data_IF_743584249717
#
_entry.id   IF_743584249717
#
_cell.length_a   1.000
_cell.length_b   1.000
_cell.length_c   1.000
_cell.angle_alpha   90.00
_cell.angle_beta   90.00
_cell.angle_gamma   90.00
#
_symmetry.space_group_name_H-M   'P 1'
#
loop_
_entity.id
_entity.type
_entity.pdbx_description
1 polymer ?
#
# COMPACT_ATOMS: atom_id res chain seq x y z
N UNK A 1 -8.75 5.53 -21.43
CA UNK A 1 -7.51 5.29 -19.97
C UNK A 1 -6.17 5.83 -21.47
N UNK A 2 -5.54 6.20 -21.14
CA UNK A 2 -3.93 6.77 -21.68
C UNK A 2 -3.01 6.24 -21.18
N UNK A 3 -2.38 4.77 -21.70
CA UNK A 3 -1.81 4.48 -21.41
C UNK A 3 0.11 4.35 -21.82
N UNK A 4 1.05 5.28 -21.44
CA UNK A 4 2.29 5.20 -21.97
C UNK A 4 3.28 4.01 -21.78
N UNK A 5 4.07 3.61 -22.71
CA UNK A 5 5.49 2.99 -22.42
C UNK A 5 6.68 3.83 -22.04
N UNK A 6 7.39 3.59 -21.23
CA UNK A 6 8.41 3.77 -20.43
C UNK A 6 9.70 4.93 -21.49
N UNK A 7 9.63 5.04 -22.94
CA UNK A 7 10.35 5.16 -23.52
C UNK A 7 9.75 5.90 -24.34
N UNK A 8 10.28 7.60 -24.32
CA UNK A 8 10.25 8.26 -25.77
C UNK A 8 9.35 9.03 -25.80
N UNK A 9 8.09 8.86 -24.80
CA UNK A 9 6.99 10.22 -25.12
C UNK A 9 5.97 9.85 -26.31
N UNK A 10 5.89 8.28 -26.54
CA UNK A 10 5.17 7.85 -27.87
C UNK A 10 3.65 7.51 -26.97
N UNK A 11 2.65 8.40 -26.97
CA UNK A 11 1.51 8.42 -26.15
C UNK A 11 0.55 7.44 -27.08
N UNK A 12 0.61 5.86 -26.61
CA UNK A 12 -0.24 5.11 -27.14
C UNK A 12 -1.38 5.12 -26.59
N UNK A 13 -2.64 5.79 -27.01
CA UNK A 13 -3.94 5.82 -26.70
C UNK A 13 -4.86 4.09 -26.96
N UNK A 14 -4.41 3.14 -25.75
CA UNK A 14 -5.30 2.13 -25.54
C UNK A 14 -6.88 2.58 -25.29
N UNK A 15 -7.55 1.92 -26.54
CA UNK A 15 -9.21 1.89 -25.49
C UNK A 15 -9.81 0.44 -25.67
N UNK A 16 -8.63 -0.51 -25.14
CA UNK A 16 -9.02 -1.68 -24.59
C UNK A 16 -9.22 -1.45 -23.49
N UNK A 17 -10.80 -2.21 -22.83
CA UNK A 17 -10.73 -2.42 -21.78
C UNK A 17 -10.88 -3.90 -21.31
N UNK A 18 -10.69 -4.37 -20.33
CA UNK A 18 -10.80 -6.01 -19.84
C UNK A 18 -11.88 -5.55 -18.73
N UNK A 19 -12.70 -6.32 -18.38
CA UNK A 19 -14.17 -5.92 -17.35
C UNK A 19 -14.08 -7.58 -16.57
N UNK A 20 -13.86 -7.72 -15.16
CA UNK A 20 -13.92 -9.07 -14.79
C UNK A 20 -15.65 -8.64 -14.01
N UNK A 21 -16.27 -9.95 -14.41
CA UNK A 21 -17.87 -9.74 -14.12
C UNK A 21 -17.99 -11.05 -12.57
N UNK A 22 -16.82 -11.07 -11.96
CA UNK A 22 -16.83 -12.26 -10.82
C UNK A 22 -16.84 -13.68 -11.31
N UNK A 23 -16.42 -14.11 -12.14
CA UNK A 23 -16.23 -15.20 -13.38
C UNK A 23 -14.75 -14.84 -13.89
N UNK A 24 -14.98 -13.46 -15.49
CA UNK A 24 -14.30 -14.31 -16.40
C UNK A 24 -14.10 -12.48 -16.92
N UNK A 25 -13.27 -12.37 -17.36
CA UNK A 25 -12.88 -11.65 -17.59
C UNK A 25 -13.35 -10.95 -19.13
N UNK A 26 -13.92 -10.06 -20.04
CA UNK A 26 -14.41 -9.95 -20.59
C UNK A 26 -13.77 -9.61 -22.22
N UNK A 27 -12.20 -9.38 -21.99
CA UNK A 27 -11.67 -8.99 -23.11
C UNK A 27 -10.29 -10.03 -22.93
N UNK A 28 -10.33 -11.12 -22.43
CA UNK A 28 -8.99 -12.02 -21.76
C UNK A 28 -8.37 -10.96 -20.34
N UNK A 29 -7.23 -11.95 -19.80
CA UNK A 29 -6.47 -11.36 -19.01
C UNK A 29 -6.32 -9.95 -19.20
N UNK A 30 -5.86 -9.20 -18.22
CA UNK A 30 -5.30 -7.80 -18.17
C UNK A 30 -3.86 -7.57 -18.65
N UNK A 31 -3.88 -6.70 -19.22
CA UNK A 31 -1.61 -6.65 -19.49
C UNK A 31 -1.58 -5.33 -19.42
N UNK A 32 -0.66 -4.81 -19.54
CA UNK A 32 -0.08 -3.52 -19.28
C UNK A 32 -0.63 -2.26 -20.97
N UNK A 33 -1.26 -2.89 -21.52
CA UNK A 33 -1.79 -2.78 -22.22
C UNK A 33 -3.41 -2.21 -22.06
N UNK A 34 -4.07 -2.99 -21.26
CA UNK A 34 -5.54 -2.69 -20.70
C UNK A 34 -6.01 -2.00 -19.43
N UNK A 35 -6.91 -1.18 -19.84
CA UNK A 35 -7.95 -0.64 -18.61
C UNK A 35 -8.31 -2.03 -17.96
N UNK A 36 -8.05 -2.56 -16.77
CA UNK A 36 -8.31 -3.70 -15.80
C UNK A 36 -9.82 -3.10 -15.33
N UNK A 37 -11.08 -3.39 -15.44
CA UNK A 37 -12.11 -2.86 -14.78
C UNK A 37 -12.56 -4.23 -13.62
N UNK A 38 -12.64 -3.68 -12.44
CA UNK A 38 -13.10 -5.04 -11.48
C UNK A 38 -14.47 -4.52 -10.82
N UNK A 39 -15.60 -5.17 -11.75
CA UNK A 39 -16.98 -5.45 -11.47
C UNK A 39 -18.30 -6.55 -10.92
N UNK A 40 -16.87 -7.23 -10.42
CA UNK A 40 -17.18 -8.25 -9.69
C UNK A 40 -16.19 -8.56 -8.72
N UNK A 41 -16.09 -9.48 -7.36
CA UNK A 41 -15.50 -9.17 -6.37
C UNK A 41 -14.02 -10.50 -6.74
N UNK A 42 -12.80 -9.83 -6.90
CA UNK A 42 -11.51 -11.07 -7.20
C UNK A 42 -11.09 -10.62 -6.19
N UNK A 43 -10.38 -11.89 -5.68
CA UNK A 43 -9.45 -13.06 -5.01
C UNK A 43 -7.93 -13.23 -5.71
N UNK A 44 -6.37 -12.61 -5.69
CA UNK A 44 -5.54 -12.97 -6.16
C UNK A 44 -5.03 -14.08 -5.86
N UNK A 45 -5.50 -14.76 -4.98
CA UNK A 45 -5.52 -16.27 -4.95
C UNK A 45 -6.03 -17.29 -5.63
N UNK A 46 -7.68 -16.84 -5.84
CA UNK A 46 -8.54 -17.47 -6.60
C UNK A 46 -8.41 -17.32 -8.02
N UNK A 47 -8.11 -16.05 -8.47
CA UNK A 47 -7.94 -15.55 -10.15
C UNK A 47 -6.79 -15.45 -10.52
N UNK A 48 -5.60 -15.04 -9.61
CA UNK A 48 -4.32 -15.32 -9.90
C UNK A 48 -3.70 -13.60 -9.85
N UNK A 49 -2.58 -13.17 -10.10
CA UNK A 49 -1.80 -12.28 -10.23
C UNK A 49 -2.53 -11.19 -11.30
N UNK A 50 -1.98 -10.25 -11.70
CA UNK A 50 -2.17 -9.40 -12.91
C UNK A 50 -1.25 -8.36 -13.11
N UNK A 51 -1.48 -7.39 -14.24
CA UNK A 51 -1.09 -6.84 -14.90
C UNK A 51 -1.47 -5.79 -15.74
N UNK A 52 -1.78 -4.03 -15.52
CA UNK A 52 -2.31 -3.47 -16.21
C UNK A 52 -2.17 -2.29 -16.49
N UNK A 53 -2.26 -1.92 -17.70
CA UNK A 53 -2.36 -0.44 -17.77
C UNK A 53 -2.82 0.82 -17.27
N UNK A 54 -4.11 0.79 -16.43
CA UNK A 54 -4.54 1.27 -15.55
C UNK A 54 -5.37 0.61 -14.62
N UNK A 55 -6.41 0.93 -13.43
CA UNK A 55 -7.14 0.06 -12.72
C UNK A 55 -8.49 0.94 -12.31
N UNK A 56 -9.63 0.10 -12.29
CA UNK A 56 -10.71 1.27 -11.96
C UNK A 56 -11.44 -0.21 -11.32
N UNK A 57 -11.93 -0.04 -10.02
CA UNK A 57 -12.53 -1.01 -8.95
C UNK A 57 -13.81 -0.34 -8.38
N UNK A 58 -14.62 -0.36 -9.10
CA UNK A 58 -16.27 -0.14 -9.38
C UNK A 58 -17.07 -0.36 -7.87
N UNK A 59 -17.56 0.77 -7.25
CA UNK A 59 -18.21 0.72 -6.24
C UNK A 59 -19.45 -0.58 -6.24
N UNK A 60 -18.92 -1.09 -4.80
CA UNK A 60 -20.00 -2.21 -4.45
C UNK A 60 -19.24 -3.32 -4.77
N UNK A 61 -17.82 -3.57 -5.15
CA UNK A 61 -17.27 -4.43 -5.72
C UNK A 61 -15.79 -4.53 -4.90
N UNK A 62 -15.11 -5.25 -4.69
CA UNK A 62 -13.72 -5.83 -3.57
C UNK A 62 -12.75 -6.51 -4.71
N UNK A 63 -11.49 -5.72 -4.87
CA UNK A 63 -10.78 -5.89 -5.18
C UNK A 63 -9.35 -6.63 -3.71
N UNK A 64 -9.26 -7.68 -3.83
CA UNK A 64 -8.06 -8.35 -2.59
C UNK A 64 -7.17 -8.86 -2.90
N UNK A 65 -5.45 -8.17 -2.45
CA UNK A 65 -4.12 -8.72 -3.42
C UNK A 65 -3.88 -9.64 -2.13
N UNK A 66 -3.78 -11.03 -2.26
CA UNK A 66 -3.13 -11.54 -1.18
C UNK A 66 -1.49 -12.00 -0.79
N UNK A 67 -1.43 -12.35 0.21
CA UNK A 67 0.14 -12.61 0.63
C UNK A 67 0.93 -13.24 -0.65
N UNK A 68 2.12 -12.75 -0.91
CA UNK A 68 2.97 -13.50 -1.66
C UNK A 68 2.34 -12.91 -3.51
N UNK A 69 1.12 -12.22 -3.68
CA UNK A 69 0.69 -11.91 -4.42
C UNK A 69 0.51 -10.87 -5.17
N UNK A 70 0.81 -10.27 -6.56
CA UNK A 70 0.37 -9.01 -6.62
C UNK A 70 -0.26 -7.99 -7.90
N UNK A 71 -0.99 -7.31 -7.48
CA UNK A 71 -1.10 -6.39 -8.95
C UNK A 71 -0.32 -5.62 -9.90
N UNK A 72 0.29 -5.16 -10.38
CA UNK A 72 0.85 -4.09 -11.31
C UNK A 72 -0.24 -3.25 -11.77
N UNK A 73 -0.07 -1.80 -12.14
CA UNK A 73 -0.41 -0.71 -12.74
C UNK A 73 0.64 -0.02 -13.14
N UNK A 74 0.65 0.52 -14.49
CA UNK A 74 1.65 0.74 -15.49
C UNK A 74 1.12 2.24 -15.05
N UNK A 75 -0.51 3.11 -14.86
CA UNK A 75 -0.45 4.31 -14.98
C UNK A 75 -1.60 4.58 -13.95
N UNK A 76 -2.50 4.60 -14.15
CA UNK A 76 -3.81 5.58 -13.02
C UNK A 76 -4.43 4.15 -12.59
N UNK A 77 -4.73 4.87 -10.92
CA UNK A 77 -5.40 3.93 -10.10
C UNK A 77 -6.50 4.82 -9.91
N UNK A 78 -7.95 4.32 -9.83
CA UNK A 78 -9.28 5.03 -9.55
C UNK A 78 -10.03 3.43 -8.95
N UNK A 79 -10.26 3.45 -7.45
CA UNK A 79 -11.21 3.13 -6.74
C UNK A 79 -12.02 3.71 -6.03
N UNK A 80 -13.48 3.12 -6.78
CA UNK A 80 -14.65 3.62 -5.81
C UNK A 80 -15.22 2.55 -5.00
N UNK A 81 -14.36 1.35 -4.87
CA UNK A 81 -15.13 0.25 -4.41
C UNK A 81 -14.43 0.07 -3.35
N UNK A 82 -13.88 -1.28 -2.97
CA UNK A 82 -12.63 -1.77 -1.63
C UNK A 82 -11.84 -2.31 -2.40
N UNK A 83 -10.63 -1.97 -2.20
CA UNK A 83 -9.12 -2.63 -2.43
C UNK A 83 -8.70 -2.45 -1.27
N UNK A 84 -7.90 -4.07 -0.85
CA UNK A 84 -7.54 -4.58 0.14
C UNK A 84 -5.76 -4.97 -0.43
N UNK A 85 -5.04 -4.33 0.22
CA UNK A 85 -3.74 -5.12 0.26
C UNK A 85 -3.57 -6.04 1.10
N UNK A 86 -3.50 -7.09 1.48
CA UNK A 86 -3.09 -8.16 3.09
C UNK A 86 -1.75 -7.95 3.38
N UNK A 87 -1.63 -8.64 4.14
CA UNK A 87 -0.21 -8.95 4.86
C UNK A 87 0.67 -9.34 3.60
N UNK A 88 1.93 -9.31 3.18
CA UNK A 88 2.33 -9.54 2.65
C UNK A 88 2.15 -9.48 0.68
N UNK A 89 0.84 -9.21 0.74
CA UNK A 89 0.44 -8.57 -0.69
C UNK A 89 1.36 -7.67 -1.58
N UNK A 90 1.49 -7.25 -2.42
CA UNK A 90 2.27 -5.89 -3.42
C UNK A 90 0.85 -5.42 -4.20
N UNK A 91 1.35 -4.28 -4.19
CA UNK A 91 0.10 -2.85 -4.83
C UNK A 91 1.41 -2.40 -5.53
N UNK A 92 1.84 -2.66 -6.76
CA UNK A 92 3.07 -1.49 -7.57
C UNK A 92 2.42 -0.59 -8.86
N UNK A 93 3.08 0.71 -8.90
CA UNK A 93 2.70 1.19 -9.71
C UNK A 93 4.10 2.04 -10.22
N UNK A 94 4.05 1.86 -11.22
CA UNK A 94 5.23 2.14 -12.55
C UNK A 94 5.27 3.63 -12.84
N UNK A 95 4.17 4.62 -13.10
CA UNK A 95 4.34 5.64 -13.19
C UNK A 95 3.80 6.49 -11.94
N UNK A 96 5.23 7.28 -11.48
CA UNK A 96 5.32 8.15 -10.43
C UNK A 96 4.45 9.15 -10.85
N UNK A 97 3.82 9.45 -11.51
CA UNK A 97 3.31 10.58 -11.98
C UNK A 97 1.46 10.03 -12.42
N UNK A 98 0.97 8.56 -12.02
CA UNK A 98 -0.07 8.64 -12.18
C UNK A 98 -0.85 9.31 -11.04
N UNK A 99 -2.15 9.25 -11.63
CA UNK A 99 -3.32 9.54 -11.07
C UNK A 99 -3.96 8.69 -10.21
N UNK A 100 -4.39 8.68 -8.67
CA UNK A 100 -4.91 8.01 -7.89
C UNK A 100 -6.12 8.97 -7.33
N UNK A 101 -6.72 7.98 -7.04
CA UNK A 101 -8.24 8.78 -6.73
C UNK A 101 -8.76 7.25 -5.69
N UNK A 102 -9.83 7.67 -4.66
CA UNK A 102 -9.81 6.74 -3.57
C UNK A 102 -8.97 5.94 -2.48
N UNK A 103 -9.07 5.52 -1.74
CA UNK A 103 -9.20 4.72 -0.66
C UNK A 103 -8.45 3.14 -0.72
N UNK A 104 -7.27 3.14 -0.19
CA UNK A 104 -6.93 1.92 0.28
C UNK A 104 -6.30 1.36 1.17
N UNK A 105 -6.98 0.14 1.40
CA UNK A 105 -6.51 -0.86 2.80
C UNK A 105 -5.28 -1.37 2.60
N UNK A 106 -3.84 -1.48 3.62
CA UNK A 106 -2.93 -1.95 3.96
C UNK A 106 -2.48 -2.14 4.46
N UNK A 107 -2.28 -3.65 4.35
CA UNK A 107 -2.30 -4.38 5.88
C UNK A 107 -0.71 -4.63 6.26
N UNK A 108 -0.31 -4.68 6.80
CA UNK A 108 0.92 -5.53 7.36
C UNK A 108 0.97 -5.56 9.24
N UNK A 109 1.64 -6.91 9.23
CA UNK A 109 1.87 -7.41 9.95
C UNK A 109 2.92 -7.65 10.67
N UNK A 110 3.47 -7.14 11.83
CA UNK A 110 4.65 -7.46 12.90
C UNK A 110 4.50 -8.65 14.10
N UNK A 111 5.15 -9.42 14.16
CA UNK A 111 5.03 -10.42 15.40
C UNK A 111 6.73 -9.78 16.39
N UNK A 112 6.11 -9.28 17.79
CA UNK A 112 6.46 -8.77 18.60
C UNK A 112 6.83 -9.28 19.94
N UNK A 113 7.47 -9.26 20.53
CA UNK A 113 7.30 -9.10 22.24
C UNK A 113 6.79 -7.58 23.04
N UNK A 114 6.67 -7.72 24.33
CA UNK A 114 6.41 -6.44 25.00
C UNK A 114 8.20 -5.52 24.66
N UNK A 115 8.20 -4.22 24.76
CA UNK A 115 9.52 -3.50 24.71
C UNK A 115 10.22 -3.73 23.44
N UNK A 116 9.75 -4.78 22.61
CA UNK A 116 10.06 -4.77 21.02
C UNK A 116 10.12 -3.23 20.42
N UNK A 117 10.67 -2.90 19.41
CA UNK A 117 10.38 -1.70 18.51
C UNK A 117 10.73 -2.23 16.80
N UNK A 118 9.74 -1.47 16.24
CA UNK A 118 9.13 -1.88 14.52
C UNK A 118 9.44 -0.83 13.78
N UNK A 119 10.17 -1.09 12.46
CA UNK A 119 10.27 -0.16 11.86
C UNK A 119 8.88 0.00 11.09
N UNK A 120 8.40 1.25 10.53
CA UNK A 120 7.38 1.65 9.90
C UNK A 120 7.91 2.50 8.85
N UNK A 121 7.00 2.49 7.71
CA UNK A 121 6.94 3.64 6.54
C UNK A 121 4.98 3.26 6.42
N UNK A 122 4.63 3.93 5.45
CA UNK A 122 3.50 4.31 5.18
C UNK A 122 3.28 4.38 3.75
N UNK A 123 2.82 3.20 3.33
CA UNK A 123 2.77 3.34 1.58
C UNK A 123 1.19 4.04 1.06
N UNK A 124 0.64 4.85 2.55
CA UNK A 124 -0.57 5.19 1.90
C UNK A 124 -0.55 7.06 2.46
N UNK A 125 -0.83 7.96 1.94
CA UNK A 125 -0.76 8.81 2.30
C UNK A 125 -1.87 9.16 3.43
N UNK A 126 -1.96 10.56 4.60
CA UNK A 126 -2.56 10.56 5.68
C UNK A 126 -3.27 9.67 6.40
N UNK A 127 -2.29 8.50 7.01
CA UNK A 127 -1.73 7.64 7.52
C UNK A 127 -1.97 8.10 9.13
N UNK A 128 -2.11 7.98 10.28
CA UNK A 128 -1.73 8.79 11.62
C UNK A 128 -0.93 7.00 12.61
N UNK A 129 0.25 7.67 12.47
CA UNK A 129 1.21 7.04 13.35
C UNK A 129 0.62 6.34 14.57
N UNK A 130 -0.22 6.76 15.31
CA UNK A 130 -1.28 6.10 16.53
C UNK A 130 -2.02 4.75 15.95
N UNK A 131 -2.30 5.14 14.61
CA UNK A 131 -3.18 3.60 14.35
C UNK A 131 -2.07 2.52 13.81
N UNK A 132 -1.12 2.62 13.90
CA UNK A 132 -0.08 1.25 13.65
C UNK A 132 -0.28 0.44 14.81
N UNK A 133 -0.51 1.19 16.30
CA UNK A 133 -0.96 0.19 17.34
C UNK A 133 -1.47 1.08 18.76
N UNK A 134 -2.65 1.11 18.14
CA UNK A 134 -3.69 1.84 19.19
C UNK A 134 -3.40 1.70 20.87
N UNK A 135 -3.01 0.48 20.98
CA UNK A 135 -2.83 0.13 22.49
C UNK A 135 -0.95 0.51 23.29
N UNK A 136 -0.01 0.69 21.90
CA UNK A 136 0.87 1.51 22.26
C UNK A 136 1.06 2.75 22.83
N UNK A 137 1.21 3.44 23.86
CA UNK A 137 1.55 5.00 24.61
C UNK A 137 2.26 5.49 23.48
N UNK A 138 1.21 6.99 23.11
CA UNK A 138 1.95 7.66 22.40
C UNK A 138 3.64 8.17 22.00
N UNK A 139 3.81 8.30 23.50
CA UNK A 139 5.36 8.55 23.81
C UNK A 139 6.13 7.47 23.30
N UNK A 140 5.72 6.58 23.02
CA UNK A 140 6.39 5.12 22.06
C UNK A 140 6.37 5.37 20.94
N UNK A 141 6.23 6.13 19.82
CA UNK A 141 6.16 6.46 18.82
C UNK A 141 7.09 7.96 18.29
N UNK A 142 7.87 7.24 17.21
CA UNK A 142 9.20 7.80 17.27
C UNK A 142 9.20 8.08 15.91
N UNK A 143 10.05 9.04 15.33
CA UNK A 143 10.75 9.36 14.12
C UNK A 143 12.25 9.92 14.27
N UNK A 144 12.73 9.73 12.91
CA UNK A 144 14.01 10.29 13.16
C UNK A 144 13.97 11.96 12.48
N UNK A 145 14.74 12.84 13.00
CA UNK A 145 14.89 13.83 12.98
C UNK A 145 16.22 14.63 12.44
N UNK A 146 16.87 14.47 11.36
CA UNK A 146 18.57 14.69 10.73
C UNK A 146 19.08 16.24 11.34
N UNK A 147 17.99 17.10 11.63
CA UNK A 147 18.43 18.29 12.05
C UNK A 147 18.62 18.82 13.75
N UNK A 148 18.39 18.08 14.57
CA UNK A 148 18.33 18.09 15.98
C UNK A 148 19.87 17.34 16.38
N UNK A 149 20.71 17.82 16.93
CA UNK A 149 22.01 17.49 17.55
C UNK A 149 21.68 16.33 18.39
N UNK A 150 22.32 15.24 18.38
CA UNK A 150 22.69 14.05 19.19
C UNK A 150 23.69 14.66 20.43
N UNK A 151 23.03 14.65 21.81
CA UNK A 151 23.90 14.81 23.12
C UNK A 151 24.81 13.80 22.78
N UNK A 152 24.48 12.48 22.67
CA UNK A 152 26.02 11.80 22.87
C UNK A 152 26.69 11.90 21.16
N UNK A 153 26.82 12.32 20.51
CA UNK A 153 27.72 12.55 19.56
C UNK A 153 26.94 12.77 17.97
N UNK A 154 27.10 12.83 16.91
CA UNK A 154 26.73 12.92 15.58
C UNK A 154 25.50 13.63 15.26
N UNK A 155 25.35 13.56 14.09
CA UNK A 155 24.13 13.85 13.31
C UNK A 155 22.72 13.87 13.61
N UNK A 156 21.46 13.96 14.19
CA UNK A 156 20.16 13.51 13.76
C UNK A 156 20.02 13.16 15.70
N UNK A 157 18.40 12.81 15.82
CA UNK A 157 17.95 12.34 16.95
C UNK A 157 17.05 11.99 16.71
N UNK A 158 16.48 10.88 17.15
CA UNK A 158 15.01 10.24 17.40
C UNK A 158 14.35 11.05 18.54
N UNK A 159 12.88 11.60 18.07
CA UNK A 159 11.98 12.41 18.69
C UNK A 159 10.50 12.11 18.55
N UNK A 160 9.73 12.29 19.52
CA UNK A 160 8.25 11.86 18.91
C UNK A 160 7.59 12.46 18.20
N UNK A 161 6.86 10.85 17.75
CA UNK A 161 5.94 10.78 16.75
C UNK A 161 4.73 11.17 16.62
N UNK A 162 4.30 12.08 16.64
CA UNK A 162 2.62 12.18 17.18
C UNK A 162 1.51 12.45 15.93
N UNK A 163 1.76 12.30 15.01
CA UNK A 163 1.08 12.84 13.83
C UNK A 163 1.15 12.17 12.45
N UNK A 164 0.20 12.49 11.48
CA UNK A 164 0.25 11.25 10.10
C UNK A 164 1.52 11.70 9.57
N UNK A 165 1.88 10.06 8.82
CA UNK A 165 3.58 9.45 8.55
C UNK A 165 3.30 10.21 7.04
N UNK A 166 4.40 10.60 6.83
CA UNK A 166 5.03 10.99 5.87
C UNK A 166 5.67 10.01 4.66
N UNK A 167 4.82 9.66 3.84
CA UNK A 167 5.61 8.53 2.46
C UNK A 167 6.88 8.77 2.87
N UNK A 168 7.56 7.33 2.28
CA UNK A 168 9.18 7.43 1.97
C UNK A 168 9.94 7.79 3.65
N UNK A 169 9.33 8.05 5.12
CA UNK A 169 9.91 8.52 6.26
C UNK A 169 9.60 7.33 7.04
N UNK A 170 10.75 6.95 7.44
CA UNK A 170 10.68 5.61 8.50
C UNK A 170 10.18 6.39 9.74
N UNK A 171 9.71 5.84 10.74
CA UNK A 171 8.98 5.87 12.06
C UNK A 171 9.45 4.17 12.66
N UNK A 172 9.89 4.37 13.86
CA UNK A 172 9.97 2.94 15.17
C UNK A 172 8.58 3.51 16.08
N UNK A 173 7.94 2.34 16.35
CA UNK A 173 6.48 2.07 17.12
C UNK A 173 7.07 1.08 17.86
N UNK A 174 6.87 1.01 19.58
CA UNK A 174 7.42 0.08 20.83
C UNK A 174 6.30 -1.00 20.38
N UNK A 175 5.70 -2.12 20.76
CA UNK A 175 5.25 -3.29 21.47
C UNK A 175 4.28 -2.72 22.54
N UNK A 176 2.74 -2.76 22.36
CA UNK A 176 1.80 -2.31 23.39
C UNK A 176 2.43 -3.04 24.49
N UNK A 177 2.32 -1.85 25.91
CA UNK A 177 2.14 -2.64 27.34
C UNK A 177 1.88 -4.15 27.63
N UNK A 178 0.74 -4.33 27.40
CA UNK A 178 0.28 -5.64 27.41
C UNK A 178 0.61 -6.89 27.10
N UNK A 179 1.62 -7.13 25.93
CA UNK A 179 2.15 -7.91 25.19
C UNK A 179 3.34 -8.72 25.99
N UNK A 180 3.23 -9.97 25.66
CA UNK A 180 4.29 -10.82 26.51
C UNK A 180 5.86 -10.44 25.94
N UNK A 181 6.64 -10.84 27.21
CA UNK A 181 8.10 -10.67 26.94
C UNK A 181 8.71 -11.94 26.83
N UNK A 182 8.22 -13.27 26.72
CA UNK A 182 8.46 -14.41 26.31
C UNK A 182 8.24 -14.95 25.41
N UNK A 183 7.11 -14.44 24.58
CA UNK A 183 6.14 -15.04 23.38
C UNK A 183 5.91 -13.88 22.37
N UNK A 184 6.15 -14.25 21.00
CA UNK A 184 5.50 -12.95 20.26
C UNK A 184 4.08 -13.31 20.08
N UNK A 185 3.67 -12.10 19.69
CA UNK A 185 2.24 -11.12 19.41
C UNK A 185 2.03 -10.63 18.31
#
# INVERSE_FOLDING_TARGET
ATCYTASNAIKITDTSATTWNGTTWSNGAPDLSKLAIINGNYDTTSHGDFECCSLLVNLGFTLNIQADDFVLIQNDLTNNGTLNVLNNGSLVQVNDLGVNTGNISYQRIASVKLQDYVYWSSPVSGFDVNSISPLTPGYYHWQWNPTILNPNGGEGNWVNASTTMLGGKGYIVRAPNGFSNTANQ
#
